data_IF_126447874799
#
_entry.id   IF_126447874799
#
_cell.length_a   1.000
_cell.length_b   1.000
_cell.length_c   1.000
_cell.angle_alpha   90.00
_cell.angle_beta   90.00
_cell.angle_gamma   90.00
#
_symmetry.space_group_name_H-M   'P 1'
#
loop_
_entity.id
_entity.type
_entity.pdbx_description
1 polymer ?
#
# COMPACT_ATOMS: atom_id res chain seq x y z
N UNK A 1 11.56 -7.39 -64.61
CA UNK A 1 12.08 -7.68 -63.38
C UNK A 1 11.31 -6.76 -62.38
N UNK A 2 10.23 -7.75 -61.64
CA UNK A 2 9.38 -7.06 -60.83
C UNK A 2 10.58 -7.85 -59.63
N UNK A 3 11.07 -6.78 -58.79
CA UNK A 3 11.37 -6.66 -57.59
C UNK A 3 10.06 -6.85 -56.50
N UNK A 4 10.61 -7.97 -56.00
CA UNK A 4 9.21 -8.90 -55.13
C UNK A 4 9.95 -8.01 -53.66
N UNK A 5 9.61 -7.25 -52.85
CA UNK A 5 9.55 -6.40 -51.62
C UNK A 5 8.81 -7.16 -50.41
N UNK A 6 9.75 -8.23 -50.14
CA UNK A 6 9.46 -9.01 -48.88
C UNK A 6 9.16 -7.73 -47.90
N UNK A 7 8.21 -7.50 -47.21
CA UNK A 7 7.41 -6.86 -45.72
C UNK A 7 8.07 -7.88 -44.81
N UNK A 8 8.91 -7.42 -44.29
CA UNK A 8 8.94 -8.14 -43.05
C UNK A 8 7.91 -7.45 -41.96
N UNK A 9 7.10 -8.28 -41.67
CA UNK A 9 6.32 -7.56 -40.25
C UNK A 9 7.02 -7.71 -38.87
N UNK A 10 7.36 -7.50 -38.69
CA UNK A 10 7.91 -7.98 -37.20
C UNK A 10 7.16 -7.08 -36.29
N UNK A 11 6.93 -8.70 -36.12
CA UNK A 11 4.61 -8.41 -34.75
C UNK A 11 5.69 -8.39 -33.62
N UNK A 12 4.64 -6.90 -32.89
CA UNK A 12 4.94 -6.30 -31.19
C UNK A 12 3.96 -6.59 -30.61
N UNK A 13 5.17 -7.61 -30.10
CA UNK A 13 4.27 -8.72 -29.10
C UNK A 13 5.36 -8.16 -27.68
N UNK A 14 4.74 -6.74 -27.23
CA UNK A 14 5.21 -6.46 -26.00
C UNK A 14 4.20 -6.02 -25.21
N UNK A 15 4.05 -6.00 -23.97
CA UNK A 15 3.66 -5.73 -22.77
C UNK A 15 2.04 -6.43 -22.22
N UNK A 16 2.11 -7.77 -21.66
CA UNK A 16 1.56 -8.11 -21.01
C UNK A 16 1.86 -8.68 -19.76
N UNK A 17 2.89 -7.62 -19.29
CA UNK A 17 3.30 -9.02 -17.73
C UNK A 17 2.71 -8.08 -16.72
N UNK A 18 2.56 -6.85 -16.44
CA UNK A 18 2.81 -5.96 -15.26
C UNK A 18 1.26 -5.86 -14.43
N UNK A 19 0.00 -6.80 -14.87
CA UNK A 19 -0.89 -6.50 -13.94
C UNK A 19 -1.13 -7.28 -13.55
N UNK A 20 -0.72 -8.69 -13.17
CA UNK A 20 -0.18 -9.66 -12.34
C UNK A 20 -0.05 -8.65 -10.45
N UNK A 21 0.64 -8.02 -10.35
CA UNK A 21 1.46 -7.95 -9.51
C UNK A 21 0.65 -7.03 -8.81
N UNK A 22 -0.44 -6.10 -8.92
CA UNK A 22 -1.41 -5.50 -8.39
C UNK A 22 -2.97 -6.50 -8.05
N UNK A 23 -2.70 -7.91 -8.13
CA UNK A 23 -3.77 -8.43 -7.62
C UNK A 23 -3.70 -9.31 -6.02
N UNK A 24 -2.23 -9.21 -5.95
CA UNK A 24 -2.11 -9.96 -4.84
C UNK A 24 -1.38 -8.50 -3.91
N UNK A 25 -1.45 -9.04 -2.33
CA UNK A 25 -1.02 -8.17 -1.33
C UNK A 25 0.98 -7.94 -1.25
N UNK A 26 1.59 -6.78 -1.53
CA UNK A 26 2.60 -6.85 -1.61
C UNK A 26 3.57 -7.54 -0.49
N UNK A 27 4.50 -8.15 -0.84
CA UNK A 27 5.42 -8.43 -0.03
C UNK A 27 6.16 -7.68 1.18
N UNK A 28 6.20 -7.42 2.55
CA UNK A 28 6.33 -5.86 2.88
C UNK A 28 7.31 -6.85 4.48
N UNK A 29 8.41 -6.51 4.86
CA UNK A 29 9.94 -6.54 5.18
C UNK A 29 9.39 -5.80 6.82
N UNK A 30 8.13 -6.33 7.33
CA UNK A 30 7.90 -5.76 8.77
C UNK A 30 9.53 -6.10 10.05
N UNK A 31 10.50 -6.55 9.96
CA UNK A 31 11.26 -6.94 10.69
C UNK A 31 11.96 -5.75 11.27
N UNK A 32 11.98 -4.92 10.68
CA UNK A 32 12.34 -3.11 11.15
C UNK A 32 11.32 -2.49 12.01
N UNK A 33 10.10 -2.74 11.85
CA UNK A 33 8.81 -2.40 12.55
C UNK A 33 8.92 -2.72 14.00
N UNK A 34 9.00 -4.51 13.64
CA UNK A 34 8.72 -5.14 15.06
C UNK A 34 10.20 -5.76 15.92
N UNK A 35 11.75 -5.33 14.95
CA UNK A 35 12.57 -5.81 15.78
C UNK A 35 12.86 -4.45 16.71
N UNK A 36 13.28 -4.41 18.42
CA UNK A 36 13.70 -3.57 19.16
C UNK A 36 15.35 -3.03 18.86
N UNK A 37 15.18 -1.83 18.56
CA UNK A 37 16.77 -0.93 18.68
C UNK A 37 16.96 -1.28 20.26
N UNK A 38 18.11 -2.06 20.36
CA UNK A 38 18.74 -2.27 21.73
C UNK A 38 18.81 -3.30 22.56
N UNK A 39 18.74 -4.42 22.00
CA UNK A 39 18.55 -6.31 22.54
C UNK A 39 17.79 -5.96 24.59
N UNK A 40 17.22 -5.26 24.35
CA UNK A 40 16.56 -5.27 25.52
C UNK A 40 15.36 -6.35 25.97
N UNK A 41 15.81 -7.15 26.77
CA UNK A 41 14.93 -8.45 26.93
C UNK A 41 13.90 -8.38 27.16
N UNK A 42 12.98 -7.04 27.80
CA UNK A 42 12.10 -6.94 28.15
C UNK A 42 10.87 -6.47 27.02
N UNK A 43 11.27 -6.28 25.74
CA UNK A 43 10.73 -5.74 24.43
C UNK A 43 10.63 -7.12 23.84
N UNK A 44 11.17 -8.38 24.16
CA UNK A 44 10.94 -9.32 23.48
C UNK A 44 9.25 -10.21 23.76
N UNK A 45 8.63 -9.92 24.32
CA UNK A 45 7.17 -9.99 24.49
C UNK A 45 6.68 -9.41 23.47
N UNK A 46 6.76 -7.80 23.37
CA UNK A 46 5.94 -6.70 22.50
C UNK A 46 6.78 -7.03 20.99
N UNK A 47 7.79 -7.44 20.71
CA UNK A 47 8.53 -8.01 19.34
C UNK A 47 7.48 -9.34 19.15
N UNK A 48 7.50 -10.43 19.99
CA UNK A 48 6.45 -11.73 19.56
C UNK A 48 5.04 -10.81 18.76
N UNK A 49 4.60 -9.88 19.79
CA UNK A 49 2.88 -9.54 19.54
C UNK A 49 3.01 -8.51 18.17
N UNK A 50 3.95 -7.84 17.86
CA UNK A 50 4.36 -7.06 17.20
C UNK A 50 4.33 -8.23 15.38
N UNK A 51 4.66 -9.12 15.20
CA UNK A 51 5.00 -9.76 14.53
C UNK A 51 3.35 -10.61 13.78
N UNK A 52 3.13 -10.83 15.36
CA UNK A 52 1.77 -11.44 15.50
C UNK A 52 0.51 -10.18 14.33
N UNK A 53 0.41 -9.13 14.84
CA UNK A 53 -0.31 -8.42 14.51
C UNK A 53 -0.48 -7.58 13.02
N UNK A 54 1.25 -7.78 12.80
CA UNK A 54 1.45 -7.42 11.56
C UNK A 54 1.21 -8.83 10.33
N UNK A 55 1.22 -9.78 10.77
CA UNK A 55 0.62 -11.14 10.19
C UNK A 55 -1.07 -10.97 10.40
N UNK A 56 -2.07 -10.46 11.29
CA UNK A 56 -3.04 -10.41 11.26
C UNK A 56 -3.48 -9.67 10.42
N UNK A 57 -2.87 -8.59 10.07
CA UNK A 57 -3.26 -7.69 9.25
C UNK A 57 -2.90 -7.80 7.78
N UNK A 58 -1.62 -8.54 7.30
CA UNK A 58 -1.78 -9.03 6.63
C UNK A 58 -2.94 -10.14 5.51
N UNK A 59 -3.07 -11.33 6.73
CA UNK A 59 -4.48 -12.25 6.37
C UNK A 59 -5.57 -11.10 6.15
N UNK A 60 -5.80 -9.98 7.13
CA UNK A 60 -6.89 -9.13 6.58
C UNK A 60 -7.07 -8.98 5.18
N UNK A 61 -5.73 -7.82 4.73
CA UNK A 61 -5.67 -7.50 3.52
C UNK A 61 -5.79 -8.63 2.86
N UNK A 62 -5.03 -9.79 2.79
CA UNK A 62 -5.26 -10.86 1.62
C UNK A 62 -6.48 -11.64 1.66
N UNK A 63 -7.92 -11.22 2.49
CA UNK A 63 -9.26 -11.81 2.17
C UNK A 63 -9.64 -10.43 1.57
N UNK A 64 -9.46 -8.65 1.81
CA UNK A 64 -9.81 -7.54 1.38
C UNK A 64 -9.12 -7.04 -0.20
N UNK A 65 -8.07 -8.10 -0.18
CA UNK A 65 -7.08 -6.81 -1.48
C UNK A 65 -7.68 -6.25 -2.48
N UNK A 66 -8.61 -7.17 -2.76
CA UNK A 66 -9.41 -6.90 -4.46
C UNK A 66 -10.57 -5.58 -4.10
N UNK A 67 -11.14 -5.78 -2.72
CA UNK A 67 -12.72 -4.63 -2.11
C UNK A 67 -12.00 -3.30 -2.28
N UNK A 68 -10.33 -3.22 -2.28
CA UNK A 68 -9.85 -2.03 -2.08
C UNK A 68 -9.69 -1.30 -3.80
N UNK A 69 -10.12 0.23 -4.25
CA UNK A 69 -9.67 0.30 -5.43
C UNK A 69 -7.90 0.25 -6.00
N UNK A 70 -8.04 0.15 -7.13
CA UNK A 70 -6.64 -0.08 -7.56
C UNK A 70 -5.26 1.22 -6.95
N UNK A 71 -6.15 2.46 -7.34
CA UNK A 71 -5.16 3.42 -7.26
C UNK A 71 -5.09 3.40 -5.65
N UNK A 72 -5.96 3.51 -4.97
CA UNK A 72 -5.61 3.29 -3.29
C UNK A 72 -4.66 2.48 -3.04
N UNK A 73 -4.98 1.17 -3.16
CA UNK A 73 -3.63 -0.19 -3.11
C UNK A 73 -2.55 0.13 -3.76
N UNK A 74 -2.16 1.02 -4.35
CA UNK A 74 -0.40 2.02 -5.03
C UNK A 74 -0.81 2.72 -4.12
N UNK A 75 -1.19 3.82 -3.72
CA UNK A 75 -0.96 5.46 -2.61
C UNK A 75 -0.93 4.42 -1.44
N UNK A 76 -1.61 3.75 -0.95
CA UNK A 76 -1.38 3.27 0.62
C UNK A 76 -0.10 2.48 0.83
N UNK A 77 0.42 1.55 -0.69
CA UNK A 77 1.70 0.67 -0.18
C UNK A 77 2.74 1.87 -0.35
N UNK A 78 2.41 2.91 -1.16
CA UNK A 78 4.09 4.08 -0.79
C UNK A 78 3.64 4.56 0.18
N UNK A 79 2.96 4.79 1.00
CA UNK A 79 2.58 5.35 2.14
C UNK A 79 3.50 4.59 2.97
N UNK A 80 2.95 3.34 3.28
CA UNK A 80 3.24 2.32 4.15
C UNK A 80 4.50 1.41 4.07
N UNK A 81 5.10 2.20 2.93
CA UNK A 81 6.69 1.94 2.54
C UNK A 81 7.67 2.88 2.98
N UNK A 82 7.30 3.82 2.57
CA UNK A 82 7.71 5.52 3.10
C UNK A 82 8.96 5.40 4.44
N UNK A 83 9.75 6.00 3.94
CA UNK A 83 10.95 6.04 5.45
C UNK A 83 11.66 5.20 5.53
N UNK A 84 11.71 3.91 4.85
CA UNK A 84 12.55 2.55 5.00
C UNK A 84 11.61 1.29 6.25
N UNK A 85 10.68 1.95 6.69
CA UNK A 85 9.87 0.78 7.98
C UNK A 85 8.63 0.45 6.72
N UNK A 86 8.22 -0.76 6.85
CA UNK A 86 7.29 -1.19 5.88
C UNK A 86 6.11 -1.67 7.05
N UNK A 87 5.02 -1.69 7.01
CA UNK A 87 3.81 -2.44 7.72
C UNK A 87 2.70 -2.63 7.11
N UNK A 88 2.00 -3.71 7.64
CA UNK A 88 0.78 -4.03 7.19
C UNK A 88 -0.41 -3.24 7.53
N UNK A 89 -0.07 -3.19 8.67
CA UNK A 89 -0.97 -2.51 9.75
C UNK A 89 -1.09 -0.95 9.21
N UNK A 90 -0.08 -0.46 9.05
CA UNK A 90 -0.05 0.91 8.15
C UNK A 90 -1.06 1.17 7.32
N UNK A 91 -0.30 -0.24 6.13
CA UNK A 91 -1.43 -0.71 5.06
C UNK A 91 -2.74 -0.33 4.60
N UNK A 92 -3.43 -1.91 5.58
CA UNK A 92 -4.38 -1.81 5.93
C UNK A 92 -5.20 -0.42 6.39
N UNK A 93 -4.81 0.02 7.48
CA UNK A 93 -4.96 1.45 8.35
C UNK A 93 -5.53 2.55 7.04
N UNK A 94 -4.32 2.88 6.32
CA UNK A 94 -4.45 3.89 5.32
C UNK A 94 -5.52 3.16 4.38
N UNK A 95 -5.97 1.95 3.67
CA UNK A 95 -7.12 2.05 2.60
C UNK A 95 -8.47 1.77 3.42
N UNK A 96 -8.76 1.73 4.95
CA UNK A 96 -9.98 1.56 5.59
C UNK A 96 -9.99 2.95 5.90
N UNK A 97 -9.14 4.21 5.90
CA UNK A 97 -9.41 5.06 6.13
C UNK A 97 -10.25 5.42 4.66
N UNK A 98 -9.43 5.10 3.57
CA UNK A 98 -9.53 5.61 2.58
C UNK A 98 -10.76 5.25 2.16
N UNK A 99 -11.50 4.14 1.91
CA UNK A 99 -12.78 3.62 1.94
C UNK A 99 -13.86 4.52 2.58
N UNK A 100 -13.77 4.98 3.87
CA UNK A 100 -14.16 5.48 4.83
C UNK A 100 -14.53 6.61 4.56
N UNK A 101 -13.51 7.67 4.21
CA UNK A 101 -13.45 9.18 3.75
C UNK A 101 -14.12 9.20 2.23
N UNK A 102 -14.26 7.84 1.02
CA UNK A 102 -14.91 7.80 0.59
C UNK A 102 -16.48 7.54 0.97
N UNK A 103 -17.03 7.19 1.80
CA UNK A 103 -18.36 7.18 2.45
C UNK A 103 -19.29 8.46 2.73
N UNK A 104 -18.07 9.42 3.26
CA UNK A 104 -18.86 10.71 3.50
C UNK A 104 -19.39 11.49 2.48
N UNK A 105 -20.46 11.69 2.77
CA UNK A 105 -21.68 12.52 2.17
C UNK A 105 -20.77 13.99 1.58
N UNK A 106 -20.36 14.46 0.66
CA UNK A 106 -19.72 15.67 -0.07
C UNK A 106 -19.37 16.75 0.45
N UNK A 107 -20.99 17.02 1.32
CA UNK A 107 -20.92 18.56 2.12
C UNK A 107 -20.32 18.60 3.64
N UNK A 108 -19.83 17.38 3.38
CA UNK A 108 -18.90 17.69 4.89
C UNK A 108 -17.21 17.57 4.47
N UNK A 109 -17.20 17.81 3.25
CA UNK A 109 -15.91 18.03 2.86
C UNK A 109 -15.03 18.84 3.98
N UNK A 110 -14.06 18.56 4.29
CA UNK A 110 -13.10 19.06 5.56
C UNK A 110 -12.86 19.98 5.00
N UNK A 111 -13.74 21.67 5.35
CA UNK A 111 -13.20 22.80 4.90
C UNK A 111 -12.58 22.75 6.90
N UNK A 112 -11.04 22.51 6.22
CA UNK A 112 -9.86 23.01 7.42
C UNK A 112 -10.21 24.18 7.59
N UNK A 113 -11.09 24.52 8.54
CA UNK A 113 -11.08 26.44 8.55
C UNK A 113 -9.71 26.81 9.16
N UNK A 114 -8.51 27.61 8.76
CA UNK A 114 -7.74 27.94 9.41
C UNK A 114 -7.95 28.39 11.11
N UNK A 115 -7.39 27.80 11.91
CA UNK A 115 -7.81 28.21 13.25
C UNK A 115 -6.88 29.76 13.38
N UNK A 116 -7.63 30.90 13.59
CA UNK A 116 -7.49 32.09 13.40
C UNK A 116 -6.43 32.07 15.02
N UNK A 117 -5.11 32.04 14.77
CA UNK A 117 -4.56 31.91 16.09
C UNK A 117 -4.61 33.59 16.53
N UNK A 118 -4.67 33.66 17.81
CA UNK A 118 -5.60 34.93 18.41
C UNK A 118 -3.65 35.38 18.43
N UNK A 119 -3.92 36.60 17.82
CA UNK A 119 -3.07 37.79 17.19
C UNK A 119 -2.84 38.24 18.63
N UNK A 120 -1.98 38.58 19.71
CA UNK A 120 -1.44 38.91 20.89
C UNK A 120 -0.92 40.29 20.47
#
# INVERSE_FOLDING_TARGET
>A
MPFLMKIATLGIAAALVTAAHAAEVPKLDVSRVCLPIGGDKTLQIDTARCFKTEQEAHDQLTRKWMDFPAADRTLCTQTATTGGTASYVELITCLELKRDVAKLPADRGLTVRPSSLPTK
#
